data_IF_284146447373
#
_entry.id   IF_284146447373
#
_cell.length_a   1.000
_cell.length_b   1.000
_cell.length_c   1.000
_cell.angle_alpha   90.00
_cell.angle_beta   90.00
_cell.angle_gamma   90.00
#
_symmetry.space_group_name_H-M   'P 1'
#
loop_
_entity.id
_entity.type
_entity.pdbx_description
1 polymer ?
#
# COMPACT_ATOMS: atom_id res chain seq x y z
N UNK A 1 -23.42 -0.23 -5.10
CA UNK A 1 -22.93 -0.68 -3.85
C UNK A 1 -22.44 -0.10 -2.37
N UNK A 2 -22.50 0.00 -1.57
CA UNK A 2 -22.24 0.65 -0.09
C UNK A 2 -21.53 -0.58 0.40
N UNK A 3 -20.19 0.39 0.27
CA UNK A 3 -19.07 -0.76 1.11
C UNK A 3 -19.00 0.03 2.71
N UNK A 4 -19.42 -0.41 3.85
CA UNK A 4 -19.30 0.00 5.27
C UNK A 4 -18.05 0.28 5.92
N UNK A 5 -17.53 -0.71 5.33
CA UNK A 5 -16.15 -0.72 5.75
C UNK A 5 -15.81 0.58 5.06
N UNK A 6 -15.47 1.02 4.30
CA UNK A 6 -14.76 2.63 4.41
C UNK A 6 -16.04 4.00 4.71
N UNK A 7 -15.73 3.87 6.03
CA UNK A 7 -16.55 4.79 6.59
C UNK A 7 -15.77 6.77 6.50
N UNK A 8 -14.88 6.83 5.72
CA UNK A 8 -13.98 7.92 5.05
C UNK A 8 -13.58 7.90 4.27
N UNK A 9 -13.18 9.00 2.96
CA UNK A 9 -12.61 9.35 2.22
C UNK A 9 -10.80 9.24 2.96
N UNK A 10 -10.10 8.48 1.64
CA UNK A 10 -8.60 8.60 1.65
C UNK A 10 -8.22 8.70 0.53
N UNK A 11 -6.76 8.94 0.26
CA UNK A 11 -6.04 9.29 -1.03
C UNK A 11 -4.75 8.44 -0.50
N UNK A 12 -4.10 8.49 -1.86
CA UNK A 12 -2.07 8.30 -2.03
C UNK A 12 -2.30 6.46 -1.29
N UNK A 13 -3.28 6.06 -1.25
CA UNK A 13 -2.88 4.46 -0.75
C UNK A 13 -2.00 3.59 -2.13
N UNK A 14 -1.72 2.35 -1.06
CA UNK A 14 -1.19 1.42 -2.22
C UNK A 14 -2.36 0.41 -2.58
N UNK A 15 -2.51 0.04 -3.87
CA UNK A 15 -3.59 -1.09 -4.35
C UNK A 15 -2.63 -2.31 -4.73
N UNK A 16 -3.09 -3.17 -4.92
CA UNK A 16 -2.31 -4.21 -5.36
C UNK A 16 -3.59 -5.46 -5.89
N UNK A 17 -3.48 -6.19 -7.09
CA UNK A 17 -4.42 -6.99 -7.48
C UNK A 17 -4.20 -8.47 -7.89
N UNK A 18 -4.95 -9.29 -7.13
CA UNK A 18 -4.50 -10.66 -7.20
C UNK A 18 -5.55 -11.50 -7.86
N UNK A 19 -5.75 -11.88 -9.60
CA UNK A 19 -7.19 -12.23 -9.49
C UNK A 19 -8.34 -11.86 -9.42
N UNK A 20 -9.42 -11.55 -8.30
CA UNK A 20 -10.61 -11.35 -7.97
C UNK A 20 -10.53 -9.96 -7.15
N UNK A 21 -9.45 -10.17 -6.93
CA UNK A 21 -9.29 -9.62 -5.50
C UNK A 21 -8.48 -8.02 -5.57
N UNK A 22 -8.77 -6.91 -4.89
CA UNK A 22 -7.92 -5.83 -4.92
C UNK A 22 -7.59 -5.66 -3.34
N UNK A 23 -6.60 -5.43 -2.96
CA UNK A 23 -5.67 -5.22 -1.45
C UNK A 23 -5.32 -3.64 -1.46
N UNK A 24 -5.89 -3.00 -0.58
CA UNK A 24 -5.64 -1.90 -0.20
C UNK A 24 -4.90 -1.34 1.06
N UNK A 25 -3.72 -0.42 0.97
CA UNK A 25 -2.81 -0.22 2.31
C UNK A 25 -2.96 1.03 2.21
N UNK A 26 -2.65 1.29 3.68
CA UNK A 26 -2.63 2.72 4.03
C UNK A 26 -3.12 4.19 3.30
N UNK A 27 -2.94 4.91 3.45
CA UNK A 27 -3.57 5.71 2.96
C UNK A 27 -3.66 6.77 3.67
N UNK A 28 -4.30 8.33 3.22
CA UNK A 28 -4.12 9.37 3.69
C UNK A 28 -5.56 10.03 4.10
N UNK A 29 -6.27 9.92 5.50
CA UNK A 29 -7.38 10.97 5.18
C UNK A 29 -7.30 12.22 5.55
N UNK A 30 -7.90 13.06 4.79
CA UNK A 30 -7.52 14.51 4.73
C UNK A 30 -8.38 14.95 5.90
N UNK A 31 -9.75 14.37 6.05
CA UNK A 31 -10.78 14.43 6.61
C UNK A 31 -10.26 14.57 8.49
N UNK A 32 -9.00 13.82 8.99
CA UNK A 32 -8.25 13.55 10.20
C UNK A 32 -7.01 14.27 10.31
N UNK A 33 -6.35 14.27 8.81
CA UNK A 33 -5.56 14.65 8.49
C UNK A 33 -4.55 13.32 9.55
N UNK A 34 -5.05 12.22 9.18
CA UNK A 34 -4.39 10.97 9.40
C UNK A 34 -3.60 9.80 8.60
N UNK A 35 -2.74 8.71 9.04
CA UNK A 35 -2.43 7.89 7.95
C UNK A 35 -2.57 6.54 8.68
N UNK A 36 -4.26 6.40 8.96
CA UNK A 36 -4.23 5.32 9.24
C UNK A 36 -4.03 3.87 8.94
N UNK A 37 -3.23 2.99 9.44
CA UNK A 37 -2.97 1.44 8.96
C UNK A 37 -3.67 0.73 8.64
N UNK A 38 -4.75 0.98 7.19
CA UNK A 38 -5.60 0.81 6.61
C UNK A 38 -4.70 -0.53 6.03
N UNK A 39 -6.04 -2.28 5.85
CA UNK A 39 -5.82 -3.01 4.96
C UNK A 39 -7.30 -3.71 4.47
N UNK A 40 -7.30 -3.30 3.46
CA UNK A 40 -8.41 -3.93 3.01
C UNK A 40 -8.67 -4.65 1.61
N UNK A 41 -9.70 -5.92 2.15
CA UNK A 41 -9.53 -6.71 1.10
C UNK A 41 -10.87 -6.66 0.56
N UNK A 42 -10.86 -6.45 -1.07
CA UNK A 42 -11.84 -5.73 -1.86
C UNK A 42 -12.33 -7.13 -2.66
N UNK A 43 -12.41 -8.04 -2.48
CA UNK A 43 -13.09 -9.19 -3.71
C UNK A 43 -14.46 -8.86 -4.26
N UNK A 44 -14.39 -8.79 -5.73
CA UNK A 44 -15.11 -8.59 -7.08
C UNK A 44 -15.93 -9.94 -7.70
N UNK A 45 -17.05 -10.68 -7.21
CA UNK A 45 -17.17 -11.66 -8.05
C UNK A 45 -18.36 -10.85 -9.20
N UNK A 46 -18.70 -11.76 -10.63
CA UNK A 46 -19.33 -11.38 -11.80
C UNK A 46 -20.02 -12.31 -12.15
N UNK A 47 -21.40 -12.04 -12.01
CA UNK A 47 -22.19 -13.35 -12.00
C UNK A 47 -23.42 -12.72 -13.09
N UNK A 48 -24.16 -13.73 -14.05
CA UNK A 48 -24.64 -12.98 -14.95
C UNK A 48 -25.81 -11.73 -14.06
N UNK A 49 -26.07 -10.88 -14.74
CA UNK A 49 -26.61 -10.10 -13.77
C UNK A 49 -25.83 -8.44 -13.47
N UNK A 50 -25.53 -8.86 -11.85
CA UNK A 50 -24.93 -7.57 -11.57
C UNK A 50 -23.22 -8.14 -10.70
N UNK A 51 -22.80 -7.34 -10.90
CA UNK A 51 -21.35 -7.36 -9.97
C UNK A 51 -21.65 -7.66 -8.53
N UNK A 52 -21.06 -8.41 -7.71
CA UNK A 52 -20.68 -8.65 -6.49
C UNK A 52 -19.71 -8.16 -5.89
N UNK A 53 -19.40 -7.05 -4.92
CA UNK A 53 -18.46 -6.07 -3.99
C UNK A 53 -18.18 -6.89 -2.59
N UNK A 54 -17.37 -7.49 -1.97
CA UNK A 54 -17.26 -7.96 -0.92
C UNK A 54 -15.69 -7.02 -0.38
N UNK A 55 -16.16 -6.28 0.95
CA UNK A 55 -14.92 -5.82 1.48
C UNK A 55 -15.36 -6.18 2.91
N UNK A 56 -13.27 -6.67 2.95
CA UNK A 56 -13.04 -7.22 4.99
C UNK A 56 -11.88 -5.97 4.95
N UNK A 57 -12.15 -5.54 6.61
CA UNK A 57 -11.16 -5.15 7.02
C UNK A 57 -9.75 -6.46 7.47
N UNK A 58 -8.94 -6.33 7.43
CA UNK A 58 -7.52 -7.30 7.93
C UNK A 58 -6.77 -6.07 8.86
N UNK A 59 -6.10 -6.86 9.49
CA UNK A 59 -5.33 -6.57 10.84
C UNK A 59 -3.84 -6.52 10.01
N UNK A 60 -2.70 -5.87 10.84
CA UNK A 60 -1.35 -5.79 10.12
C UNK A 60 -1.19 -4.84 9.03
N UNK A 61 -2.13 -4.14 8.66
CA UNK A 61 -1.64 -2.91 7.80
C UNK A 61 -0.56 -1.87 8.25
N UNK A 62 -0.41 -1.07 6.98
CA UNK A 62 0.99 0.07 7.24
C UNK A 62 0.74 1.34 7.40
N UNK A 63 0.96 1.87 8.32
CA UNK A 63 0.43 3.62 8.06
C UNK A 63 1.90 4.23 7.68
N UNK A 64 0.93 4.53 6.05
CA UNK A 64 2.17 5.30 5.02
C UNK A 64 1.11 5.74 3.76
N UNK A 65 1.29 7.03 3.63
CA UNK A 65 0.76 6.98 2.32
C UNK A 65 1.88 7.64 0.98
N UNK A 66 1.72 7.45 0.07
CA UNK A 66 2.53 7.70 -1.36
C UNK A 66 3.64 6.91 -0.97
N UNK A 67 3.97 5.71 -1.20
CA UNK A 67 4.27 4.55 -1.00
C UNK A 67 4.93 4.10 -2.43
N UNK A 68 5.61 3.84 -2.74
CA UNK A 68 5.81 2.99 -4.23
C UNK A 68 6.07 1.58 -3.87
N UNK A 69 5.32 0.69 -4.76
CA UNK A 69 5.02 -0.52 -4.67
C UNK A 69 5.80 -0.91 -6.00
N UNK A 70 6.62 -2.21 -5.73
CA UNK A 70 7.62 -2.94 -6.86
C UNK A 70 7.23 -4.38 -6.83
N UNK A 71 7.19 -5.04 -7.72
CA UNK A 71 7.01 -6.84 -7.81
C UNK A 71 8.36 -7.10 -7.92
N UNK A 72 8.66 -8.13 -6.86
CA UNK A 72 10.03 -8.43 -6.80
C UNK A 72 10.09 -9.49 -7.49
N UNK A 73 8.88 -10.26 -6.68
CA UNK A 73 8.31 -12.03 -7.34
C UNK A 73 7.46 -12.12 -7.80
N UNK A 74 7.23 -13.14 -8.46
CA UNK A 74 5.72 -13.99 -8.47
C UNK A 74 5.68 -13.56 -7.15
N UNK A 75 4.59 -12.89 -6.84
CA UNK A 75 3.74 -13.08 -5.69
C UNK A 75 4.19 -11.78 -4.59
N UNK A 76 5.29 -11.62 -4.71
CA UNK A 76 6.15 -10.85 -3.37
C UNK A 76 6.54 -9.91 -4.17
N UNK A 77 5.83 -8.59 -3.48
CA UNK A 77 6.40 -7.03 -3.75
C UNK A 77 7.18 -6.58 -2.65
N UNK A 78 7.87 -5.79 -2.28
CA UNK A 78 8.24 -4.45 -2.08
C UNK A 78 7.49 -3.05 -1.69
N UNK A 79 6.55 -2.95 -0.42
CA UNK A 79 6.93 -1.12 -0.17
C UNK A 79 7.88 -0.54 0.11
N UNK A 80 8.04 0.32 -0.85
CA UNK A 80 9.56 1.60 -0.03
C UNK A 80 8.87 2.85 -0.04
N UNK A 81 9.59 3.79 0.77
CA UNK A 81 9.01 5.47 0.64
C UNK A 81 8.10 5.45 1.10
N UNK A 82 7.24 6.71 0.82
CA UNK A 82 6.40 7.76 1.24
C UNK A 82 6.42 8.21 2.61
N UNK A 83 5.48 8.51 3.53
CA UNK A 83 5.38 9.04 4.30
C UNK A 83 4.84 8.74 5.46
N UNK A 84 5.25 8.87 6.99
CA UNK A 84 4.30 8.35 8.14
C UNK A 84 3.63 9.33 8.51
N UNK A 85 3.99 10.74 8.45
CA UNK A 85 3.36 11.61 9.12
C UNK A 85 3.64 13.16 8.04
N UNK A 86 2.94 14.32 8.14
CA UNK A 86 3.13 15.09 7.70
C UNK A 86 5.06 16.18 7.32
N UNK A 87 5.45 15.43 8.58
CA UNK A 87 7.26 15.56 8.50
C UNK A 87 8.10 14.76 8.49
N UNK A 88 7.50 13.76 8.76
CA UNK A 88 8.35 12.46 8.51
C UNK A 88 8.31 11.43 7.36
N UNK A 89 9.39 11.54 6.38
CA UNK A 89 9.01 10.30 5.29
C UNK A 89 9.33 8.87 5.85
N UNK A 90 8.98 7.98 5.75
CA UNK A 90 9.15 6.49 6.30
C UNK A 90 10.70 6.06 5.42
N UNK A 91 11.75 5.44 6.25
CA UNK A 91 12.71 5.51 5.88
C UNK A 91 12.59 3.68 5.90
N UNK A 92 12.05 3.03 6.20
CA UNK A 92 11.30 1.62 6.46
C UNK A 92 11.15 0.78 4.91
N UNK A 93 11.24 -0.50 4.80
CA UNK A 93 10.87 -1.30 4.07
C UNK A 93 9.85 -2.07 4.66
N UNK A 94 8.78 -2.70 3.16
CA UNK A 94 8.33 -3.77 3.69
C UNK A 94 8.08 -4.98 2.69
N UNK A 95 8.12 -6.03 2.77
CA UNK A 95 7.64 -6.86 2.15
C UNK A 95 5.80 -7.16 1.89
N UNK A 96 5.40 -7.45 1.45
CA UNK A 96 4.44 -7.91 1.39
C UNK A 96 4.25 -9.72 0.61
N UNK A 97 3.75 -10.60 0.48
CA UNK A 97 3.71 -11.59 0.04
C UNK A 97 1.93 -11.98 -0.05
N UNK A 98 1.34 -12.29 -1.33
CA UNK A 98 0.33 -12.48 -1.72
C UNK A 98 -0.16 -14.09 -2.47
N UNK A 99 -0.80 -14.71 -1.70
CA UNK A 99 -1.59 -15.86 -1.50
C UNK A 99 -2.83 -15.54 -2.31
N UNK A 100 -3.79 -16.61 -2.90
CA UNK A 100 -4.90 -17.02 -3.58
C UNK A 100 -5.82 -15.98 -2.40
N UNK A 101 -5.79 -16.26 -1.33
CA UNK A 101 -6.50 -15.68 -0.18
C UNK A 101 -5.81 -15.16 0.75
N UNK A 102 -4.96 -14.71 0.83
CA UNK A 102 -3.69 -13.89 2.33
C UNK A 102 -3.19 -13.16 1.76
N UNK A 103 -2.78 -12.01 2.45
CA UNK A 103 -2.08 -11.01 2.49
C UNK A 103 -0.95 -10.99 3.88
N UNK A 104 0.38 -11.12 3.67
CA UNK A 104 1.37 -10.81 4.62
C UNK A 104 1.89 -9.95 4.57
N UNK A 105 1.81 -8.56 5.70
CA UNK A 105 3.08 -7.72 5.46
C UNK A 105 4.06 -7.89 6.43
N UNK A 106 5.39 -8.02 5.87
CA UNK A 106 6.50 -8.00 7.02
C UNK A 106 7.55 -6.61 6.84
N UNK A 107 8.28 -6.62 7.74
CA UNK A 107 9.31 -5.56 7.79
C UNK A 107 10.42 -6.48 6.91
N UNK A 108 11.33 -5.82 5.50
CA UNK A 108 12.41 -5.75 5.13
C UNK A 108 13.71 -4.43 5.24
N UNK A 109 14.57 -5.70 5.41
CA UNK A 109 15.91 -4.46 5.90
C UNK A 109 16.02 -3.59 4.93
N UNK A 110 16.08 -2.28 5.12
CA UNK A 110 15.81 -0.77 4.53
C UNK A 110 17.43 -0.68 3.82
N UNK A 111 17.40 -0.42 2.44
CA UNK A 111 18.71 -0.01 1.64
C UNK A 111 19.56 0.96 2.80
N UNK A 112 20.69 1.14 2.28
CA UNK A 112 21.67 2.60 2.86
C UNK A 112 21.39 3.41 2.51
N UNK A 113 20.03 4.01 3.46
CA UNK A 113 20.11 5.53 2.52
C UNK A 113 21.25 6.57 2.51
N UNK A 114 21.51 7.09 1.34
CA UNK A 114 22.24 8.36 1.26
C UNK A 114 22.30 9.41 2.38
N UNK A 115 22.83 10.47 2.99
CA UNK A 115 22.77 11.60 3.62
C UNK A 115 21.72 12.62 3.00
N UNK A 116 21.66 13.12 1.84
CA UNK A 116 20.93 13.30 0.68
C UNK A 116 19.53 13.06 1.15
N UNK A 117 19.37 11.84 0.96
CA UNK A 117 17.78 10.93 1.11
C UNK A 117 17.48 11.34 2.63
N UNK A 118 18.19 10.96 3.41
CA UNK A 118 17.96 10.93 5.01
C UNK A 118 17.49 12.49 5.03
N UNK A 119 18.04 13.36 4.96
CA UNK A 119 18.03 14.65 5.06
C UNK A 119 16.80 15.28 4.43
N UNK A 120 16.59 15.04 3.10
CA UNK A 120 15.65 15.76 2.26
C UNK A 120 14.08 15.84 2.69
N UNK A 121 13.47 16.61 2.70
CA UNK A 121 12.49 16.73 3.74
C UNK A 121 11.01 15.92 2.70
N UNK A 122 11.06 15.81 1.40
CA UNK A 122 10.15 14.63 0.44
C UNK A 122 11.16 13.97 -0.20
N UNK A 123 10.39 13.58 -0.85
CA UNK A 123 10.50 12.45 -1.93
C UNK A 123 9.41 11.63 -2.98
N UNK A 124 9.65 11.80 -3.81
CA UNK A 124 8.54 10.95 -4.93
C UNK A 124 9.52 9.89 -5.68
N UNK A 125 8.39 8.98 -6.70
CA UNK A 125 9.36 8.61 -7.48
C UNK A 125 8.45 7.27 -8.21
N UNK A 126 8.67 6.19 -8.28
CA UNK A 126 7.69 5.11 -9.33
C UNK A 126 8.28 3.99 -8.99
N UNK A 127 8.05 2.99 -9.83
CA UNK A 127 8.30 1.31 -10.12
C UNK A 127 8.49 1.93 -11.54
N UNK A 128 9.92 0.62 -11.39
CA UNK A 128 10.66 0.91 -12.91
C UNK A 128 9.72 -0.67 -13.18
N UNK A 129 9.25 -1.67 -12.60
CA UNK A 129 9.35 -2.80 -12.91
C UNK A 129 10.36 -3.58 -12.78
N UNK A 130 10.46 -5.05 -12.86
CA UNK A 130 11.73 -6.49 -12.39
C UNK A 130 12.38 -5.49 -10.74
N UNK A 131 11.84 -5.36 -9.95
CA UNK A 131 11.94 -5.07 -8.34
C UNK A 131 12.82 -3.59 -8.61
N UNK A 132 12.85 -2.77 -9.47
CA UNK A 132 13.58 -1.52 -9.30
C UNK A 132 12.60 -0.54 -9.25
N UNK A 133 13.07 0.63 -8.61
CA UNK A 133 12.36 2.04 -8.72
C UNK A 133 13.61 2.76 -8.55
N UNK A 134 12.64 4.35 -9.26
CA UNK A 134 13.01 5.28 -9.44
C UNK A 134 13.01 6.51 -8.61
N UNK A 135 13.93 7.01 -7.58
CA UNK A 135 13.47 7.86 -6.45
C UNK A 135 14.19 9.63 -6.92
N UNK A 136 13.15 10.16 -6.70
CA UNK A 136 13.90 11.57 -6.85
C UNK A 136 13.40 12.91 -5.30
#
# INVERSE_FOLDING_TARGET
YVLPEFQSGFSFHVSLTRNDTIYIIGGHSIETNTRPPNLYKVKIDLPLGSPAVNCCVLSGGVSVSSAIVTQVKENEFVIVGGYHSDNQKRMVCNTINLDDNKIEIGEKEAPEWTPDIKHGKIWFGSDMGNGAILLG
#
